data_IF_515662634491
#
_entry.id   IF_515662634491
#
_cell.length_a   1.000
_cell.length_b   1.000
_cell.length_c   1.000
_cell.angle_alpha   90.00
_cell.angle_beta   90.00
_cell.angle_gamma   90.00
#
_symmetry.space_group_name_H-M   'P 1'
#
loop_
_entity.id
_entity.type
_entity.pdbx_description
1 polymer ?
#
# COMPACT_ATOMS: atom_id res chain seq x y z
N UNK A 1 10.21 -19.18 -36.54
CA UNK A 1 8.73 -19.98 -35.84
C UNK A 1 9.43 -20.37 -34.65
N UNK A 2 10.55 -20.95 -34.16
CA UNK A 2 10.66 -21.24 -33.03
C UNK A 2 11.36 -20.49 -31.78
N UNK A 3 11.44 -18.83 -32.11
CA UNK A 3 11.22 -17.71 -30.82
C UNK A 3 9.76 -17.02 -30.77
N UNK A 4 9.22 -17.14 -31.59
CA UNK A 4 7.58 -17.06 -31.41
C UNK A 4 7.01 -18.13 -30.22
N UNK A 5 7.26 -19.08 -30.04
CA UNK A 5 6.90 -20.26 -28.97
C UNK A 5 7.58 -20.53 -27.89
N UNK A 6 8.78 -19.73 -27.83
CA UNK A 6 9.76 -19.71 -26.74
C UNK A 6 9.17 -18.62 -26.11
N UNK A 7 8.61 -17.22 -26.20
CA UNK A 7 8.06 -16.22 -25.60
C UNK A 7 7.21 -16.73 -25.09
N UNK A 8 6.24 -17.51 -25.79
CA UNK A 8 4.93 -17.81 -24.76
C UNK A 8 4.79 -18.93 -23.81
N UNK A 9 5.62 -19.68 -23.78
CA UNK A 9 6.35 -20.47 -22.82
C UNK A 9 6.85 -19.47 -21.73
N UNK A 10 7.71 -19.07 -22.16
CA UNK A 10 7.66 -17.98 -20.66
C UNK A 10 6.89 -17.23 -19.99
N UNK A 11 5.91 -16.71 -21.01
CA UNK A 11 4.78 -16.17 -20.27
C UNK A 11 3.78 -16.99 -19.43
N UNK A 12 3.86 -17.93 -19.25
CA UNK A 12 2.82 -19.17 -19.75
C UNK A 12 3.61 -19.34 -17.99
N UNK A 13 5.12 -19.72 -17.84
CA UNK A 13 5.27 -20.08 -16.31
C UNK A 13 5.50 -18.84 -15.47
N UNK A 14 5.65 -17.92 -16.05
CA UNK A 14 5.86 -16.23 -14.93
C UNK A 14 4.01 -16.56 -14.55
N UNK A 15 3.06 -16.51 -15.48
CA UNK A 15 2.15 -16.25 -15.19
C UNK A 15 1.41 -17.53 -14.18
N UNK A 16 2.22 -18.72 -14.30
CA UNK A 16 1.65 -19.58 -13.42
C UNK A 16 2.50 -19.56 -12.23
N UNK A 17 3.22 -19.56 -12.37
CA UNK A 17 4.11 -18.62 -10.83
C UNK A 17 3.51 -18.22 -9.93
N UNK A 18 3.14 -16.47 -10.69
CA UNK A 18 2.21 -15.89 -10.23
C UNK A 18 0.82 -16.11 -9.58
N UNK A 19 0.04 -17.08 -10.52
CA UNK A 19 -0.95 -17.61 -10.10
C UNK A 19 -0.90 -18.37 -8.51
N UNK A 20 -0.21 -19.63 -8.77
CA UNK A 20 0.10 -20.47 -7.79
C UNK A 20 0.48 -19.45 -6.59
N UNK A 21 1.63 -18.58 -6.38
CA UNK A 21 1.98 -17.78 -5.46
C UNK A 21 0.94 -16.90 -4.90
N UNK A 22 0.09 -16.60 -5.44
CA UNK A 22 -0.99 -15.78 -5.01
C UNK A 22 -1.97 -16.63 -4.41
N UNK A 23 -2.10 -17.61 -4.61
CA UNK A 23 -3.17 -18.92 -3.79
C UNK A 23 -2.09 -19.42 -2.49
N UNK A 24 -1.42 -19.23 -2.32
CA UNK A 24 -0.61 -19.79 -0.79
C UNK A 24 -0.51 -18.55 -0.26
N UNK A 25 -0.80 -17.21 -0.45
CA UNK A 25 -0.80 -16.09 0.41
C UNK A 25 0.85 -15.48 0.93
N UNK A 26 0.66 -15.06 1.53
CA UNK A 26 1.79 -14.82 2.88
C UNK A 26 3.00 -14.15 2.05
N UNK A 27 3.91 -14.83 1.97
CA UNK A 27 5.57 -15.22 1.06
C UNK A 27 5.07 -15.76 0.20
N UNK A 28 4.10 -16.44 -0.09
CA UNK A 28 3.70 -17.38 -1.23
C UNK A 28 4.28 -16.59 -2.49
N UNK A 29 3.73 -15.47 -2.96
CA UNK A 29 4.14 -14.97 -4.12
C UNK A 29 5.78 -14.26 -4.36
N UNK A 30 5.91 -14.20 -3.29
CA UNK A 30 7.65 -13.58 -3.69
C UNK A 30 8.05 -15.29 -3.66
N UNK A 31 8.48 -16.19 -3.01
CA UNK A 31 9.23 -17.44 -3.40
C UNK A 31 9.05 -18.19 -4.51
N UNK A 32 7.45 -17.80 -4.76
CA UNK A 32 7.16 -18.13 -6.14
C UNK A 32 7.86 -17.93 -7.45
N UNK A 33 8.12 -16.09 -7.11
CA UNK A 33 9.11 -15.52 -8.15
C UNK A 33 10.31 -15.97 -7.89
N UNK A 34 10.86 -16.63 -6.80
CA UNK A 34 12.24 -17.51 -6.61
C UNK A 34 11.78 -18.79 -7.72
N UNK A 35 10.76 -19.47 -7.42
CA UNK A 35 10.86 -20.75 -8.78
C UNK A 35 11.15 -20.17 -10.09
N UNK A 36 10.07 -19.14 -10.01
CA UNK A 36 9.65 -18.86 -11.28
C UNK A 36 11.57 -18.04 -12.51
N UNK A 37 11.53 -17.65 -11.60
CA UNK A 37 12.90 -17.36 -11.57
C UNK A 37 13.93 -17.98 -12.53
N UNK A 38 14.21 -19.47 -11.12
CA UNK A 38 14.87 -20.39 -11.48
C UNK A 38 14.82 -21.31 -12.51
N UNK A 39 13.82 -21.24 -12.72
CA UNK A 39 12.97 -22.02 -14.47
C UNK A 39 13.72 -21.03 -15.18
N UNK A 40 13.20 -19.78 -15.25
CA UNK A 40 14.03 -18.93 -16.85
C UNK A 40 15.38 -19.61 -16.73
N UNK A 41 16.30 -19.08 -15.05
CA UNK A 41 17.41 -19.50 -15.79
C UNK A 41 18.15 -20.46 -15.74
N UNK A 42 17.85 -21.80 -15.28
CA UNK A 42 18.36 -22.86 -14.97
C UNK A 42 17.60 -23.58 -16.10
N UNK A 43 16.68 -23.63 -16.50
CA UNK A 43 16.09 -24.25 -17.61
C UNK A 43 16.44 -23.17 -19.03
N UNK A 44 15.49 -22.39 -18.82
CA UNK A 44 15.83 -21.87 -20.22
C UNK A 44 16.60 -20.74 -20.85
N UNK A 45 18.26 -20.77 -19.90
CA UNK A 45 18.90 -20.27 -20.18
C UNK A 45 18.70 -18.68 -19.56
N UNK A 46 18.31 -17.67 -19.28
CA UNK A 46 17.84 -16.55 -19.29
C UNK A 46 18.88 -16.22 -18.20
N UNK A 47 19.45 -14.91 -18.70
CA UNK A 47 20.60 -13.96 -17.45
C UNK A 47 19.96 -13.78 -16.58
N UNK A 48 20.18 -13.92 -15.47
CA UNK A 48 19.23 -13.20 -14.44
C UNK A 48 19.35 -11.55 -14.33
N UNK A 49 18.63 -10.72 -14.46
CA UNK A 49 18.94 -8.98 -13.74
C UNK A 49 19.50 -9.09 -12.34
N UNK A 50 19.18 -7.88 -11.66
CA UNK A 50 20.31 -7.73 -10.50
C UNK A 50 18.75 -7.93 -10.08
N UNK A 51 18.84 -8.04 -8.40
CA UNK A 51 17.82 -8.06 -7.52
C UNK A 51 17.30 -6.48 -7.38
N UNK A 52 16.50 -6.52 -7.28
CA UNK A 52 15.50 -4.72 -7.05
C UNK A 52 15.92 -4.41 -5.35
N UNK A 53 17.53 -4.19 -4.88
CA UNK A 53 17.63 -4.24 -3.25
C UNK A 53 17.31 -3.04 -2.74
N UNK A 54 17.62 -2.02 -4.19
CA UNK A 54 16.95 -0.20 -3.51
C UNK A 54 15.54 -0.51 -2.75
N UNK A 55 14.81 -1.03 -3.89
CA UNK A 55 13.56 -1.00 -3.54
C UNK A 55 13.58 -2.05 -2.28
N UNK A 56 13.65 -3.15 -2.03
CA UNK A 56 13.66 -4.10 -1.04
C UNK A 56 14.24 -3.44 0.61
N UNK A 57 15.33 -2.38 0.43
CA UNK A 57 16.36 -1.86 1.60
C UNK A 57 15.13 -0.31 1.93
N UNK A 58 14.42 0.47 0.85
CA UNK A 58 13.58 1.39 1.05
C UNK A 58 12.17 0.95 1.87
N UNK A 59 11.43 0.04 1.44
CA UNK A 59 10.34 -0.55 1.81
C UNK A 59 10.83 -0.99 3.46
N UNK A 60 12.21 -1.34 3.80
CA UNK A 60 12.33 -2.33 4.83
C UNK A 60 12.51 -1.36 5.87
N UNK A 61 12.91 -0.03 5.44
CA UNK A 61 13.47 1.44 6.65
C UNK A 61 11.78 1.70 6.46
N UNK A 62 10.68 2.26 6.02
CA UNK A 62 8.92 2.70 6.02
C UNK A 62 8.78 1.97 7.12
N UNK A 63 9.42 0.10 6.96
CA UNK A 63 8.13 -0.89 7.88
C UNK A 63 8.64 -0.79 9.47
N UNK A 64 10.15 -0.55 9.29
CA UNK A 64 10.56 -0.30 10.27
C UNK A 64 10.17 0.74 11.59
N UNK A 65 10.10 2.01 10.42
CA UNK A 65 9.62 3.44 11.23
C UNK A 65 7.95 3.25 11.96
N UNK A 66 7.04 2.78 10.63
CA UNK A 66 5.89 2.51 10.98
C UNK A 66 5.11 1.42 12.04
N UNK A 67 6.67 0.32 12.11
CA UNK A 67 6.38 -0.72 13.60
C UNK A 67 6.78 0.13 14.59
N UNK A 68 7.66 0.88 14.64
CA UNK A 68 8.16 1.56 15.66
C UNK A 68 6.94 2.69 16.45
N UNK A 69 6.24 2.78 15.32
CA UNK A 69 4.76 3.90 15.52
C UNK A 69 3.46 2.92 15.85
N UNK A 70 3.78 1.64 15.72
CA UNK A 70 2.67 0.90 16.11
C UNK A 70 2.94 0.22 17.46
N UNK A 71 3.90 -0.03 17.92
CA UNK A 71 4.47 -0.27 19.05
C UNK A 71 4.41 0.71 19.86
N UNK A 72 4.84 2.18 20.03
CA UNK A 72 4.80 2.93 20.28
C UNK A 72 3.02 3.16 20.51
N UNK A 73 2.04 2.74 20.33
CA UNK A 73 1.06 3.06 20.35
C UNK A 73 0.04 3.80 19.10
N UNK A 74 1.13 4.28 18.20
CA UNK A 74 0.34 5.40 17.20
C UNK A 74 -0.64 4.77 16.64
N UNK A 75 -0.76 3.60 16.26
CA UNK A 75 -2.23 3.34 15.20
C UNK A 75 -3.23 3.37 16.20
N UNK A 76 -2.94 2.76 17.52
CA UNK A 76 -4.17 2.70 18.48
C UNK A 76 -4.55 4.61 19.05
N UNK A 77 -3.84 5.09 18.97
CA UNK A 77 -3.75 6.56 18.93
C UNK A 77 -4.97 7.11 17.62
N UNK A 78 -4.47 7.10 16.09
CA UNK A 78 -5.36 6.87 15.12
C UNK A 78 -6.80 6.48 14.88
N UNK A 79 -6.53 5.01 15.69
CA UNK A 79 -8.21 4.79 15.43
C UNK A 79 -8.99 5.54 16.24
N UNK A 80 -8.27 6.12 17.35
CA UNK A 80 -9.32 6.59 18.76
C UNK A 80 -9.62 8.28 17.83
N UNK A 81 -9.01 8.64 17.06
CA UNK A 81 -9.41 9.80 16.61
C UNK A 81 -9.99 9.55 15.43
N UNK A 82 -9.83 8.51 14.40
CA UNK A 82 -10.97 8.00 14.05
C UNK A 82 -12.66 7.78 14.01
N UNK A 83 -12.66 7.16 15.53
CA UNK A 83 -13.68 6.96 16.00
C UNK A 83 -14.34 8.25 16.41
N UNK A 84 -13.71 9.10 17.00
CA UNK A 84 -13.78 10.57 17.23
C UNK A 84 -14.93 11.26 16.18
N UNK A 85 -13.86 10.87 15.17
CA UNK A 85 -14.45 11.94 13.75
C UNK A 85 -15.86 11.49 13.29
N UNK A 86 -16.14 9.81 13.34
CA UNK A 86 -17.22 9.16 12.48
C UNK A 86 -18.15 9.63 13.86
N UNK A 87 -18.22 9.48 15.17
CA UNK A 87 -19.03 9.46 15.66
C UNK A 87 -19.82 11.05 16.28
N UNK A 88 -18.92 11.94 15.81
CA UNK A 88 -18.80 13.55 15.77
C UNK A 88 -20.21 13.89 14.49
N UNK A 89 -20.80 12.93 13.46
CA UNK A 89 -21.64 13.05 12.44
C UNK A 89 -21.50 11.78 11.93
N UNK A 90 -22.62 10.71 12.72
CA UNK A 90 -22.98 9.60 12.09
C UNK A 90 -23.55 9.83 11.20
N UNK A 91 -24.29 10.27 10.80
CA UNK A 91 -25.71 10.32 9.27
C UNK A 91 -24.89 10.34 7.99
N UNK A 92 -23.60 11.07 8.06
CA UNK A 92 -22.83 10.74 7.18
C UNK A 92 -21.43 10.08 7.25
N UNK A 93 -21.58 8.81 7.94
CA UNK A 93 -20.91 7.77 7.92
C UNK A 93 -20.25 6.93 6.53
N UNK A 94 -21.48 7.06 5.73
CA UNK A 94 -20.86 6.34 4.40
C UNK A 94 -19.60 7.65 3.55
N UNK A 95 -19.85 8.65 3.75
CA UNK A 95 -18.69 9.44 3.19
C UNK A 95 -17.75 9.81 3.64
N UNK A 96 -17.95 10.24 5.50
CA UNK A 96 -16.59 9.94 6.34
C UNK A 96 -15.73 9.22 6.34
N UNK A 97 -16.21 7.57 6.68
CA UNK A 97 -15.08 6.71 6.73
C UNK A 97 -14.07 6.22 5.76
N UNK A 98 -14.55 6.57 4.51
CA UNK A 98 -13.43 6.26 3.29
C UNK A 98 -12.48 7.66 3.16
N UNK A 99 -13.23 8.91 3.81
CA UNK A 99 -11.96 9.39 3.86
C UNK A 99 -11.28 9.47 4.51
N UNK A 100 -11.67 8.90 6.45
CA UNK A 100 -10.54 8.86 7.86
C UNK A 100 -10.00 7.58 7.01
N UNK A 101 -10.36 6.27 6.31
CA UNK A 101 -9.68 4.94 6.02
C UNK A 101 -8.35 5.71 4.76
N UNK A 102 -9.16 6.64 3.77
CA UNK A 102 -7.84 7.06 3.28
C UNK A 102 -6.86 7.71 3.86
N UNK A 103 -7.15 8.89 4.67
CA UNK A 103 -6.38 9.71 5.21
C UNK A 103 -5.37 8.82 6.08
N UNK A 104 -5.74 7.79 6.95
CA UNK A 104 -5.00 7.07 7.90
C UNK A 104 -4.18 6.10 6.96
N UNK A 105 -4.83 5.56 6.26
CA UNK A 105 -3.89 4.81 5.41
C UNK A 105 -2.60 5.33 4.52
N UNK A 106 -3.10 7.06 3.65
CA UNK A 106 -1.96 7.62 3.71
C UNK A 106 -1.35 7.55 4.37
N UNK A 107 -1.47 8.43 5.33
CA UNK A 107 -0.14 8.44 6.38
C UNK A 107 0.59 7.76 6.72
N UNK A 108 -0.11 6.18 7.17
CA UNK A 108 0.71 5.12 7.46
C UNK A 108 1.51 4.41 6.58
N UNK A 109 1.36 4.95 5.13
CA UNK A 109 1.52 3.72 4.22
C UNK A 109 1.32 2.75 3.87
N UNK A 110 0.21 2.20 4.81
CA UNK A 110 0.18 0.64 4.81
C UNK A 110 -1.92 0.63 4.83
N UNK A 111 -2.24 -0.10 4.16
CA UNK A 111 -3.52 -0.82 4.53
C UNK A 111 -4.20 -1.03 5.82
N UNK A 112 -3.01 -1.86 6.22
CA UNK A 112 -3.30 -2.77 8.25
C UNK A 112 -4.40 -1.44 8.71
N UNK A 113 -4.29 -0.37 8.66
CA UNK A 113 -4.54 0.61 9.58
C UNK A 113 -6.06 0.11 8.84
N UNK A 114 -6.73 0.18 8.29
CA UNK A 114 -7.88 -0.06 7.72
C UNK A 114 -9.05 -0.74 8.42
N UNK A 115 -8.03 -2.44 8.75
CA UNK A 115 -8.64 -2.99 9.43
C UNK A 115 -8.84 -2.91 11.39
N UNK A 116 -8.07 -1.53 11.62
CA UNK A 116 -8.74 -0.95 13.23
C UNK A 116 -9.52 -0.10 13.16
N UNK A 117 -10.08 0.74 11.86
CA UNK A 117 -11.14 1.51 12.01
C UNK A 117 -12.04 0.70 11.57
N UNK A 118 -12.34 -0.36 10.31
CA UNK A 118 -13.44 -0.76 10.01
C UNK A 118 -14.28 -1.54 11.16
N UNK A 119 -14.03 -1.96 12.15
CA UNK A 119 -15.01 -2.60 13.08
C UNK A 119 -15.35 -1.46 13.80
N UNK A 120 -15.06 -0.09 13.98
CA UNK A 120 -15.97 1.12 14.80
C UNK A 120 -16.66 1.85 13.16
N UNK A 121 -16.45 1.53 11.95
CA UNK A 121 -17.08 2.04 10.75
C UNK A 121 -18.56 0.92 10.87
N UNK A 122 -18.24 -0.07 11.01
CA UNK A 122 -19.67 -1.02 11.55
C UNK A 122 -20.26 -0.63 12.48
N UNK A 123 -20.15 -0.25 13.64
CA UNK A 123 -20.81 0.26 15.02
C UNK A 123 -21.38 1.08 14.70
N UNK A 124 -20.71 2.17 14.28
CA UNK A 124 -21.46 3.88 13.80
C UNK A 124 -22.44 3.42 12.85
N UNK A 125 -22.52 3.09 11.67
CA UNK A 125 -23.45 2.70 10.66
C UNK A 125 -24.37 1.68 10.89
N UNK A 126 -24.38 0.96 12.02
CA UNK A 126 -25.38 0.45 13.05
C UNK A 126 -26.29 0.37 14.11
N UNK A 127 -25.59 1.80 14.85
CA UNK A 127 -26.12 2.83 15.97
C UNK A 127 -27.08 3.53 14.82
N UNK A 128 -26.64 4.23 13.83
CA UNK A 128 -27.43 5.32 12.90
C UNK A 128 -28.01 4.32 12.08
N UNK A 129 -28.25 3.00 11.83
CA UNK A 129 -29.47 1.93 10.86
C UNK A 129 -28.71 2.71 9.29
N UNK A 130 -27.50 2.72 9.31
CA UNK A 130 -27.03 3.04 7.69
C UNK A 130 -26.94 1.76 7.65
N UNK A 131 -26.93 0.89 6.54
CA UNK A 131 -26.76 -0.36 5.97
C UNK A 131 -24.88 -0.27 6.01
N UNK A 132 -24.18 -1.08 6.98
CA UNK A 132 -22.96 -1.03 7.02
C UNK A 132 -21.82 -1.79 5.53
N UNK A 133 -22.48 -2.15 5.03
CA UNK A 133 -22.06 -2.70 3.50
C UNK A 133 -21.55 -1.26 2.89
N UNK A 134 -22.15 -0.33 2.79
CA UNK A 134 -21.72 1.03 2.14
C UNK A 134 -21.03 1.41 2.82
N UNK A 135 -20.86 1.78 4.04
CA UNK A 135 -19.31 2.62 4.60
C UNK A 135 -18.63 1.35 4.58
N UNK A 136 -18.84 0.46 4.87
CA UNK A 136 -17.42 -0.39 5.08
C UNK A 136 -16.61 -0.71 3.72
N UNK A 137 -17.59 -1.41 2.84
CA UNK A 137 -16.84 -1.17 1.03
C UNK A 137 -16.21 -0.46 0.36
N UNK A 138 -16.82 0.61 0.68
CA UNK A 138 -15.88 1.82 -0.04
C UNK A 138 -14.68 2.35 0.97
N UNK A 139 -14.89 2.37 2.16
CA UNK A 139 -13.49 2.33 3.36
C UNK A 139 -12.51 1.37 2.96
N UNK A 140 -12.76 -0.28 2.94
CA UNK A 140 -11.92 -0.55 2.11
C UNK A 140 -11.43 -0.16 0.44
N UNK A 141 -12.11 0.42 -0.27
CA UNK A 141 -11.58 0.50 -1.46
C UNK A 141 -10.44 1.87 -1.30
N UNK A 142 -11.30 2.87 -0.56
CA UNK A 142 -10.36 4.11 0.07
C UNK A 142 -9.27 3.72 0.42
N UNK A 143 -9.10 3.11 1.51
CA UNK A 143 -7.61 2.11 2.35
C UNK A 143 -6.76 1.58 0.92
N UNK A 144 -6.76 1.04 0.32
CA UNK A 144 -6.33 0.67 -0.86
C UNK A 144 -5.92 1.78 -2.08
N UNK A 145 -6.78 2.66 -2.46
CA UNK A 145 -6.61 3.84 -3.13
C UNK A 145 -5.16 4.59 -2.50
N UNK A 146 -5.59 4.89 -1.75
CA UNK A 146 -4.34 5.63 -0.38
C UNK A 146 -3.12 5.12 -0.02
N UNK A 147 -2.98 3.82 -0.71
CA UNK A 147 -1.75 3.09 -0.70
C UNK A 147 -1.00 3.83 -1.94
N UNK A 148 -1.53 3.62 -2.72
CA UNK A 148 -1.13 4.27 -4.47
C UNK A 148 -0.94 5.39 -4.33
N UNK A 149 -1.15 6.43 -3.17
CA UNK A 149 -1.15 7.54 -3.64
C UNK A 149 -0.15 8.24 -2.14
N UNK A 150 0.31 7.20 -1.48
CA UNK A 150 0.61 7.51 -0.29
C UNK A 150 2.45 7.73 -0.30
N UNK A 151 3.38 8.49 -0.35
CA UNK A 151 4.21 8.73 -0.43
C UNK A 151 5.41 7.67 0.15
N UNK A 152 5.23 6.87 1.01
CA UNK A 152 5.76 5.85 1.67
C UNK A 152 5.15 4.43 1.93
N UNK A 153 4.08 4.47 0.91
CA UNK A 153 3.64 3.28 0.61
C UNK A 153 4.77 2.24 -0.27
N UNK A 154 4.67 0.86 0.59
CA UNK A 154 5.49 -0.18 -0.90
C UNK A 154 5.75 -0.36 -1.93
N UNK A 155 4.35 0.26 -2.54
CA UNK A 155 3.83 0.64 -3.92
C UNK A 155 4.43 1.45 -4.44
N UNK A 156 4.30 2.83 -4.00
CA UNK A 156 4.69 4.32 -4.50
C UNK A 156 6.01 4.26 -4.55
N UNK A 157 6.83 3.76 -3.34
CA UNK A 157 8.31 3.53 -3.04
C UNK A 157 8.80 2.51 -4.47
N UNK A 158 8.19 1.33 -4.49
CA UNK A 158 8.58 0.69 -5.43
C UNK A 158 8.97 1.14 -7.18
N UNK A 159 7.42 2.04 -7.44
CA UNK A 159 7.26 2.78 -8.68
C UNK A 159 8.19 3.58 -8.72
N UNK A 160 8.41 4.50 -7.87
CA UNK A 160 9.78 5.59 -8.28
C UNK A 160 11.33 4.85 -8.05
N UNK A 161 11.15 3.63 -7.33
CA UNK A 161 12.62 3.09 -8.20
C UNK A 161 12.47 2.61 -9.29
N UNK A 162 11.44 2.03 -9.64
CA UNK A 162 11.54 1.80 -11.23
C UNK A 162 11.20 2.65 -12.35
N UNK A 163 11.38 3.79 -11.65
CA UNK A 163 11.34 5.43 -12.91
C UNK A 163 12.36 5.65 -12.66
N UNK A 164 13.21 5.47 -11.57
CA UNK A 164 14.66 6.50 -11.74
C UNK A 164 15.52 6.91 -12.41
N UNK A 165 15.50 6.08 -13.87
CA UNK A 165 16.12 6.07 -15.16
C UNK A 165 15.02 7.32 -15.88
N UNK A 166 13.82 7.51 -15.51
CA UNK A 166 13.39 8.20 -16.27
C UNK A 166 12.69 10.08 -16.00
N UNK A 167 13.82 10.60 -15.43
CA UNK A 167 13.83 12.04 -14.81
C UNK A 167 12.21 12.06 -14.08
N UNK A 168 11.52 11.37 -13.16
CA UNK A 168 10.32 11.39 -12.89
C UNK A 168 10.34 10.84 -11.21
N UNK A 169 10.20 12.57 -10.92
CA UNK A 169 9.99 12.87 -9.04
C UNK A 169 8.62 12.29 -8.88
N UNK A 170 9.24 12.04 -7.04
CA UNK A 170 8.15 11.39 -6.35
C UNK A 170 7.12 12.31 -6.17
N UNK A 171 7.18 13.93 -6.02
CA UNK A 171 5.98 15.09 -6.76
C UNK A 171 5.21 14.34 -7.83
N UNK A 172 6.11 14.13 -9.08
CA UNK A 172 5.35 13.85 -10.61
C UNK A 172 4.53 12.71 -10.16
N UNK A 173 5.12 11.71 -9.13
CA UNK A 173 4.10 10.66 -9.51
C UNK A 173 2.58 10.96 -8.31
N UNK A 174 2.74 11.91 -6.98
CA UNK A 174 2.01 12.07 -6.15
C UNK A 174 0.95 13.36 -6.80
N UNK A 175 1.30 14.48 -7.57
CA UNK A 175 0.26 14.89 -8.58
C UNK A 175 -0.79 14.59 -8.97
N UNK A 176 -0.44 13.42 -9.55
CA UNK A 176 -1.41 12.39 -10.47
C UNK A 176 -2.24 11.65 -9.48
N UNK A 177 -1.33 10.99 -8.99
CA UNK A 177 -1.99 9.40 -7.86
C UNK A 177 -3.10 10.48 -6.77
N UNK A 178 -2.46 11.29 -6.16
CA UNK A 178 -3.77 12.30 -4.58
C UNK A 178 -4.65 11.96 -5.45
N UNK A 179 -4.98 13.22 -6.73
CA UNK A 179 -5.88 13.50 -6.64
C UNK A 179 -7.20 12.74 -7.74
N UNK A 180 -7.04 11.83 -8.73
CA UNK A 180 -7.11 10.55 -8.67
C UNK A 180 -7.88 9.84 -8.39
N UNK A 181 -6.94 9.52 -7.05
CA UNK A 181 -7.33 8.63 -6.40
C UNK A 181 -8.83 9.13 -5.33
N UNK A 182 -8.37 10.45 -5.07
CA UNK A 182 -9.39 11.19 -3.77
C UNK A 182 -10.70 10.99 -4.90
N UNK A 183 -10.43 11.97 -5.60
CA UNK A 183 -11.54 11.93 -6.72
C UNK A 183 -12.71 10.58 -7.02
N UNK A 184 -11.86 9.33 -7.46
CA UNK A 184 -11.95 8.16 -7.05
C UNK A 184 -13.21 7.53 -6.35
N UNK A 185 -12.27 7.92 -5.13
CA UNK A 185 -13.06 7.47 -3.29
C UNK A 185 -14.31 8.17 -3.54
N UNK A 186 -14.22 9.50 -3.90
CA UNK A 186 -15.57 10.38 -3.37
C UNK A 186 -16.52 10.30 -4.78
N UNK A 187 -16.41 9.43 -5.98
CA UNK A 187 -17.35 9.03 -6.76
C UNK A 187 -17.51 7.56 -6.14
N UNK A 188 -16.92 6.90 -6.04
CA UNK A 188 -17.54 5.58 -5.27
C UNK A 188 -18.37 5.85 -3.89
N UNK A 189 -17.79 6.26 -2.89
CA UNK A 189 -18.87 7.06 -2.13
C UNK A 189 -20.31 7.14 -2.29
N UNK A 190 -20.40 8.24 -3.57
CA UNK A 190 -21.59 8.82 -3.96
C UNK A 190 -22.08 7.61 -4.58
N UNK A 191 -22.13 7.07 -5.00
CA UNK A 191 -22.75 5.28 -5.72
C UNK A 191 -22.88 4.46 -4.38
N UNK A 192 -22.16 4.45 -3.52
CA UNK A 192 -21.79 3.96 -2.67
C UNK A 192 -23.58 3.87 -1.78
N UNK A 193 -23.86 4.97 -1.55
CA UNK A 193 -25.02 5.90 -0.75
C UNK A 193 -25.77 5.21 -1.26
N UNK A 194 -26.51 4.87 -2.35
CA UNK A 194 -27.45 4.19 -2.87
C UNK A 194 -27.67 2.74 -3.25
N UNK A 195 -26.64 2.15 -2.34
CA UNK A 195 -26.72 0.86 -3.04
C UNK A 195 -27.65 0.08 -1.29
N UNK A 196 -28.27 -0.99 -1.52
CA UNK A 196 -29.33 -1.82 -1.28
C UNK A 196 -30.29 -1.29 -0.51
N UNK A 197 -30.94 -1.79 -0.21
CA UNK A 197 -32.24 -1.47 1.13
C UNK A 197 -31.65 -0.50 2.10
N UNK A 198 -32.54 -0.03 2.88
CA UNK A 198 -32.37 0.71 4.14
C UNK A 198 -32.39 -0.13 4.99
N UNK A 199 -31.27 -0.65 6.33
CA UNK A 199 -31.35 -1.40 7.14
C UNK A 199 -32.41 -1.62 7.78
N UNK A 200 -33.63 -0.57 8.09
CA UNK A 200 -34.80 -0.96 8.44
C UNK A 200 -36.00 -1.74 7.98
N UNK A 201 -35.87 -1.51 6.25
CA UNK A 201 -36.62 -2.43 5.38
C UNK A 201 -36.11 -3.38 4.88
N UNK A 202 -34.90 -3.88 5.37
CA UNK A 202 -34.45 -5.51 5.00
C UNK A 202 -34.74 -6.59 5.98
N UNK A 203 -35.67 -7.45 5.16
CA UNK A 203 -36.31 -8.52 6.08
C UNK A 203 -35.15 -9.17 6.82
N UNK A 204 -33.96 -9.35 6.24
CA UNK A 204 -33.02 -10.81 6.71
C UNK A 204 -32.52 -9.50 8.08
N UNK A 205 -32.04 -8.67 7.95
CA UNK A 205 -32.25 -7.65 9.22
C UNK A 205 -33.09 -7.88 10.33
N UNK A 206 -34.42 -7.14 9.67
CA UNK A 206 -35.95 -7.62 10.60
C UNK A 206 -35.56 -9.09 11.37
N UNK A 207 -35.26 -10.24 10.84
CA UNK A 207 -35.26 -11.61 11.25
C UNK A 207 -34.43 -11.53 12.40
N UNK A 208 -33.45 -11.21 11.63
CA UNK A 208 -32.05 -11.71 12.94
C UNK A 208 -32.31 -10.56 14.10
N UNK A 209 -32.89 -9.50 13.83
CA UNK A 209 -33.03 -8.66 15.32
C UNK A 209 -33.99 -8.98 15.71
N UNK A 210 -35.10 -9.64 15.60
CA UNK A 210 -36.05 -10.73 16.10
C UNK A 210 -35.49 -11.56 16.69
N UNK A 211 -34.40 -12.57 16.25
CA UNK A 211 -33.37 -13.93 16.75
C UNK A 211 -32.63 -12.98 17.78
N UNK A 212 -32.44 -11.85 18.30
CA UNK A 212 -31.73 -11.53 18.94
C UNK A 212 -30.39 -11.62 19.40
N UNK A 213 -29.81 -11.91 17.26
CA UNK A 213 -28.62 -12.19 16.99
C UNK A 213 -27.43 -10.61 16.97
N UNK A 214 -28.02 -9.68 16.88
CA UNK A 214 -27.57 -8.44 17.31
C UNK A 214 -27.10 -8.34 18.69
N UNK A 215 -25.92 -8.75 19.20
CA UNK A 215 -25.16 -7.94 20.20
C UNK A 215 -25.08 -6.87 20.36
N UNK A 216 -25.70 -6.06 21.01
CA UNK A 216 -25.04 -4.84 21.47
C UNK A 216 -23.50 -4.32 22.25
N UNK A 217 -23.07 -5.54 22.08
CA UNK A 217 -21.26 -5.12 22.23
C UNK A 217 -20.84 -4.41 21.93
N UNK A 218 -20.50 -3.15 22.34
CA UNK A 218 -19.64 -2.25 22.06
C UNK A 218 -18.24 -2.88 21.75
N UNK A 219 -18.07 -2.42 20.79
CA UNK A 219 -16.73 -2.90 20.59
C UNK A 219 -15.60 -1.85 21.37
N UNK A 220 -15.13 -2.64 22.59
CA UNK A 220 -13.86 -1.76 23.23
C UNK A 220 -13.22 -1.19 22.63
N UNK A 221 -12.68 -0.27 22.39
CA UNK A 221 -11.37 0.49 21.47
C UNK A 221 -10.38 0.39 22.61
N UNK A 222 -9.17 -0.79 22.67
CA UNK A 222 -8.15 -0.53 23.42
C UNK A 222 -7.78 0.65 23.67
N UNK A 223 -8.01 0.78 25.11
CA UNK A 223 -7.36 2.37 25.22
C UNK A 223 -5.73 2.45 25.43
N UNK A 224 -5.40 3.83 24.88
CA UNK A 224 -3.83 4.39 24.62
C UNK A 224 -3.53 4.38 26.00
N UNK A 225 -2.70 3.28 26.51
CA UNK A 225 -2.04 3.23 27.28
C UNK A 225 -0.95 4.24 28.11
N UNK A 226 -0.67 5.09 27.07
CA UNK A 226 0.14 6.26 26.97
C UNK A 226 0.10 7.18 25.64
N UNK A 227 -1.40 7.97 26.15
CA UNK A 227 -1.46 9.46 24.63
C UNK A 227 -0.15 10.03 24.69
N UNK A 228 0.55 10.58 25.30
CA UNK A 228 1.94 10.81 25.25
C UNK A 228 2.61 10.50 23.98
N UNK A 229 2.85 9.05 24.44
CA UNK A 229 3.93 8.56 23.89
C UNK A 229 3.35 8.28 21.97
N UNK A 230 2.07 7.69 22.23
CA UNK A 230 1.28 7.09 20.85
C UNK A 230 1.23 8.72 19.72
N UNK A 231 0.78 9.67 20.60
CA UNK A 231 0.82 11.22 19.92
C UNK A 231 1.55 11.77 18.79
N UNK A 232 3.01 11.55 20.06
CA UNK A 232 4.60 12.07 19.58
C UNK A 232 5.38 10.33 18.32
N UNK A 233 4.67 9.80 18.24
CA UNK A 233 5.32 8.81 17.64
C UNK A 233 4.84 8.79 16.19
N UNK A 234 3.33 9.48 16.44
CA UNK A 234 2.77 9.70 14.99
C UNK A 234 3.25 10.77 14.08
N UNK A 235 3.68 12.27 15.15
CA UNK A 235 4.30 13.31 14.85
C UNK A 235 5.02 13.07 14.23
N UNK A 236 6.25 11.76 14.86
CA UNK A 236 7.27 12.18 14.47
C UNK A 236 7.44 11.11 13.00
N UNK A 237 6.32 10.47 12.89
CA UNK A 237 6.36 9.69 11.21
C UNK A 237 5.61 10.56 10.69
N UNK A 238 4.87 11.83 10.86
CA UNK A 238 4.32 12.34 9.59
C UNK A 238 5.35 13.49 9.81
N UNK A 239 6.37 13.57 10.17
CA UNK A 239 7.45 14.71 10.19
C UNK A 239 8.48 14.45 9.21
N UNK A 240 8.76 13.21 9.28
CA UNK A 240 9.43 12.13 8.41
C UNK A 240 9.34 12.03 7.46
N UNK A 241 8.03 11.68 6.75
CA UNK A 241 7.36 11.76 5.92
C UNK A 241 7.25 12.76 5.00
N UNK A 242 6.98 14.04 5.71
CA UNK A 242 7.02 15.30 5.24
C UNK A 242 8.31 15.94 4.94
N UNK A 243 9.20 15.38 5.19
CA UNK A 243 11.11 15.00 4.88
C UNK A 243 11.05 15.01 3.65
N UNK A 244 10.55 13.63 3.51
CA UNK A 244 10.58 12.45 2.09
C UNK A 244 10.04 13.49 0.93
N UNK A 245 9.10 13.95 1.38
CA UNK A 245 8.16 14.30 -0.06
C UNK A 245 8.55 16.21 0.00
N UNK A 246 9.10 16.65 0.64
CA UNK A 246 10.10 17.89 0.89
C UNK A 246 11.37 17.65 -0.23
N UNK A 247 12.54 16.74 0.12
CA UNK A 247 13.47 16.63 -0.76
C UNK A 247 12.84 15.93 -2.15
N UNK A 248 11.78 14.86 -2.12
CA UNK A 248 11.45 14.51 -3.14
C UNK A 248 10.65 15.46 -4.51
N UNK A 249 10.30 16.52 -3.95
CA UNK A 249 9.91 17.71 -4.34
C UNK A 249 11.01 18.96 -5.18
N UNK A 250 11.95 18.92 -4.07
CA UNK A 250 12.77 19.97 -4.13
C UNK A 250 14.48 19.19 -4.35
N UNK A 251 14.57 18.99 -5.72
CA UNK A 251 16.09 18.49 -5.76
C UNK A 251 16.93 18.99 -5.49
N UNK A 252 17.17 20.14 -5.72
CA UNK A 252 18.27 21.49 -5.07
C UNK A 252 18.34 21.36 -3.59
N UNK A 253 17.22 20.67 -2.94
CA UNK A 253 17.55 20.70 -1.26
C UNK A 253 18.21 19.58 -1.00
N UNK A 254 18.40 18.25 -1.81
CA UNK A 254 19.07 16.73 -1.65
C UNK A 254 20.15 17.34 -1.24
N UNK A 255 20.81 17.06 -0.31
CA UNK A 255 22.49 16.90 0.31
C UNK A 255 23.09 16.60 -1.16
N UNK A 256 24.72 17.18 -1.22
CA UNK A 256 25.30 16.94 -2.48
C UNK A 256 26.72 16.37 -1.49
N UNK A 257 27.76 16.13 -2.56
CA UNK A 257 28.81 15.48 -1.86
C UNK A 257 29.73 15.29 -3.26
N UNK A 258 30.73 16.04 -2.84
CA UNK A 258 32.43 16.43 -3.90
C UNK A 258 32.63 14.54 -3.56
N UNK A 259 33.02 14.22 -4.65
CA UNK A 259 33.11 12.84 -4.75
C UNK A 259 34.13 12.66 -6.51
N UNK A 260 35.56 12.20 -5.92
CA UNK A 260 36.19 12.18 -7.34
C UNK A 260 36.23 13.66 -8.50
N UNK A 261 36.24 14.28 -7.63
CA UNK A 261 35.89 15.60 -8.19
C UNK A 261 34.33 16.26 -8.73
N UNK A 262 33.64 14.85 -9.11
CA UNK A 262 32.06 15.85 -9.33
C UNK A 262 31.57 15.78 -8.10
N UNK A 263 29.90 16.66 -8.42
CA UNK A 263 29.13 16.67 -7.64
C UNK A 263 28.19 15.37 -7.28
N UNK A 264 27.99 15.07 -6.57
CA UNK A 264 27.05 13.44 -6.96
C UNK A 264 25.94 14.21 -5.43
N UNK A 265 24.95 14.26 -5.92
CA UNK A 265 23.63 14.55 -5.34
C UNK A 265 22.98 13.09 -4.89
N UNK A 266 22.59 13.07 -3.53
CA UNK A 266 22.03 12.04 -2.79
C UNK A 266 20.67 11.50 -3.39
N UNK A 267 20.81 10.56 -3.60
CA UNK A 267 19.58 9.42 -4.59
C UNK A 267 18.32 9.49 -3.64
N UNK A 268 16.80 9.18 -4.13
CA UNK A 268 15.92 9.33 -3.36
C UNK A 268 15.69 8.10 -2.32
N UNK A 269 16.09 6.97 -2.78
CA UNK A 269 16.25 5.75 -2.60
C UNK A 269 17.10 5.71 -0.80
N UNK A 270 18.31 6.71 -0.80
CA UNK A 270 19.10 6.78 -0.16
C UNK A 270 18.35 7.78 1.29
N UNK A 271 17.52 8.96 0.75
CA UNK A 271 16.69 9.84 1.20
C UNK A 271 15.93 9.13 2.63
N UNK A 272 15.27 8.42 1.69
CA UNK A 272 13.98 7.34 2.39
C UNK A 272 14.33 6.44 3.19
N UNK A 273 15.43 5.88 3.08
CA UNK A 273 15.90 5.09 4.05
C UNK A 273 16.72 5.58 5.45
N UNK A 274 17.85 6.63 5.17
CA UNK A 274 18.11 7.31 6.08
C UNK A 274 17.00 7.90 7.04
N UNK A 275 16.32 8.81 6.26
CA UNK A 275 15.00 9.51 7.23
C UNK A 275 14.12 8.55 8.10
N UNK A 276 13.81 6.99 7.39
CA UNK A 276 12.63 6.58 8.30
C UNK A 276 13.24 5.64 9.04
N UNK A 277 14.48 5.26 8.89
CA UNK A 277 15.59 4.41 10.16
C UNK A 277 15.82 5.52 11.18
N UNK A 278 16.16 6.54 10.45
CA UNK A 278 16.32 8.00 11.79
C UNK A 278 14.93 7.95 12.80
N UNK A 279 14.17 8.18 11.90
CA UNK A 279 12.78 8.17 12.79
C UNK A 279 12.18 7.21 13.64
N UNK A 280 12.68 5.89 12.81
CA UNK A 280 12.24 4.61 13.54
C UNK A 280 12.95 4.89 14.67
N UNK A 281 14.29 5.03 15.10
CA UNK A 281 15.45 5.24 16.24
C UNK A 281 14.99 6.47 16.89
N UNK A 282 14.44 7.39 16.58
CA UNK A 282 13.84 8.47 17.24
C UNK A 282 12.52 8.27 17.90
N UNK A 283 11.96 7.85 17.44
CA UNK A 283 10.17 6.93 18.21
C UNK A 283 11.14 5.82 19.22
N UNK A 284 11.63 5.07 19.32
CA UNK A 284 12.33 4.04 20.22
C UNK A 284 12.41 4.68 21.48
N UNK A 285 13.60 5.88 21.30
CA UNK A 285 14.65 6.45 22.15
C UNK A 285 13.35 7.26 23.07
N UNK A 286 12.49 8.37 22.31
CA UNK A 286 11.45 9.62 22.83
C UNK A 286 10.14 8.92 23.52
N UNK A 287 9.44 7.74 22.97
CA UNK A 287 7.89 6.55 23.46
C UNK A 287 8.81 5.88 24.60
N UNK A 288 10.53 5.66 24.67
CA UNK A 288 10.95 4.02 25.27
C UNK A 288 10.31 3.04 25.04
N UNK A 289 10.06 2.49 23.59
CA UNK A 289 9.45 1.31 23.10
C UNK A 289 10.37 0.44 23.26
N UNK A 290 10.10 -0.45 23.67
CA UNK A 290 10.91 -1.60 23.03
C UNK A 290 11.15 -2.22 21.60
N UNK A 291 12.27 -2.39 21.08
CA UNK A 291 12.02 -2.62 20.26
C UNK A 291 12.02 -3.86 19.52
N UNK A 292 11.95 -4.70 20.38
CA UNK A 292 11.45 -6.07 20.27
C UNK A 292 9.99 -5.87 20.06
N UNK A 293 9.11 -5.59 21.01
CA UNK A 293 7.77 -5.54 20.62
C UNK A 293 7.35 -4.61 18.95
N UNK A 294 8.17 -3.49 18.30
CA UNK A 294 8.20 -3.51 17.03
C UNK A 294 7.90 -4.33 16.14
N UNK A 295 8.69 -5.48 15.91
CA UNK A 295 8.17 -6.70 15.36
C UNK A 295 7.17 -7.90 15.31
N UNK A 296 6.83 -7.41 16.78
CA UNK A 296 5.92 -8.36 17.17
C UNK A 296 4.39 -7.78 16.78
N UNK A 297 4.37 -6.50 16.13
CA UNK A 297 3.23 -5.89 15.60
C UNK A 297 2.66 -6.44 14.38
N UNK A 298 1.45 -5.95 13.89
CA UNK A 298 1.12 -6.32 12.60
C UNK A 298 1.64 -5.78 11.35
N UNK A 299 2.00 -4.93 11.40
CA UNK A 299 2.94 -3.89 10.27
C UNK A 299 4.50 -4.88 9.63
N UNK A 300 4.79 -5.05 10.84
CA UNK A 300 6.25 -5.35 10.24
C UNK A 300 6.12 -7.22 10.01
N UNK A 301 5.41 -7.66 9.93
CA UNK A 301 5.47 -8.92 8.97
C UNK A 301 4.78 -8.74 8.06
N UNK A 302 3.82 -7.55 7.54
CA UNK A 302 2.88 -8.07 6.72
C UNK A 302 4.29 -6.95 5.53
N UNK A 303 4.68 -6.16 6.24
CA UNK A 303 5.58 -5.35 5.15
C UNK A 303 6.69 -6.22 5.39
N UNK A 304 7.19 -7.27 6.25
CA UNK A 304 8.46 -7.72 5.24
C UNK A 304 7.87 -8.95 3.86
N UNK A 305 6.69 -9.41 4.12
CA UNK A 305 5.81 -10.04 3.44
C UNK A 305 6.30 -9.61 1.93
N UNK A 306 5.53 -7.97 2.40
CA UNK A 306 5.50 -7.11 0.33
C UNK A 306 7.70 -6.95 0.22
N UNK A 307 8.18 -7.14 0.78
CA UNK A 307 9.82 -7.40 0.72
C UNK A 307 9.82 -8.65 0.25
N UNK A 308 10.00 -9.18 0.43
CA UNK A 308 9.75 -10.61 0.06
C UNK A 308 8.81 -10.76 -1.77
N UNK A 309 7.96 -10.35 -1.71
CA UNK A 309 6.83 -10.63 -2.77
C UNK A 309 7.77 -9.62 -3.58
N UNK A 310 8.21 -8.37 -3.37
CA UNK A 310 9.19 -7.87 -4.38
C UNK A 310 10.72 -8.60 -4.71
N UNK A 311 11.24 -8.86 -3.79
CA UNK A 311 12.05 -9.55 -4.21
C UNK A 311 11.97 -10.93 -4.87
N UNK A 312 11.03 -11.67 -5.06
CA UNK A 312 10.87 -12.85 -5.94
C UNK A 312 10.14 -12.22 -7.14
N UNK A 313 8.62 -11.53 -7.40
CA UNK A 313 7.94 -11.19 -8.00
C UNK A 313 8.67 -10.18 -9.18
N UNK A 314 9.15 -9.00 -8.66
CA UNK A 314 9.99 -7.71 -9.57
C UNK A 314 11.26 -8.43 -9.88
N UNK A 315 12.32 -9.24 -9.65
CA UNK A 315 13.27 -10.16 -10.24
C UNK A 315 13.16 -11.11 -11.08
N UNK A 316 11.94 -11.81 -11.10
CA UNK A 316 11.63 -12.81 -11.95
C UNK A 316 10.97 -11.95 -13.07
N UNK A 317 10.16 -11.16 -12.83
CA UNK A 317 9.52 -9.84 -13.98
C UNK A 317 10.63 -9.40 -14.74
N UNK A 318 11.61 -8.78 -14.26
CA UNK A 318 12.42 -8.25 -14.80
C UNK A 318 13.42 -8.51 -15.62
N UNK A 319 14.10 -10.11 -15.55
CA UNK A 319 14.65 -10.86 -15.94
C UNK A 319 13.82 -11.67 -17.31
N UNK A 320 12.31 -11.57 -16.84
CA UNK A 320 11.63 -11.93 -18.14
C UNK A 320 11.54 -10.89 -19.60
N UNK A 321 10.73 -9.92 -18.72
CA UNK A 321 11.27 -8.21 -19.43
C UNK A 321 12.34 -8.12 -20.46
N UNK A 322 13.76 -8.16 -20.02
CA UNK A 322 14.96 -8.19 -20.65
C UNK A 322 15.06 -8.74 -21.45
N UNK A 323 15.31 -10.13 -20.98
CA UNK A 323 14.96 -12.09 -21.78
C UNK A 323 14.04 -11.42 -23.23
N UNK A 324 13.16 -11.03 -23.10
CA UNK A 324 12.38 -10.52 -24.45
C UNK A 324 11.82 -9.44 -24.76
N UNK A 325 12.76 -8.11 -23.92
CA UNK A 325 12.49 -7.02 -24.98
C UNK A 325 12.31 -6.57 -26.27
N UNK A 326 12.52 -7.14 -27.08
CA UNK A 326 12.65 -7.23 -28.44
C UNK A 326 11.54 -7.50 -29.08
N UNK A 327 10.95 -8.75 -28.52
CA UNK A 327 9.31 -9.48 -28.80
C UNK A 327 8.32 -8.56 -28.09
N UNK A 328 8.48 -8.34 -27.23
CA UNK A 328 7.73 -7.21 -26.11
C UNK A 328 7.24 -5.81 -26.77
N UNK A 329 8.40 -5.00 -27.06
CA UNK A 329 8.72 -3.87 -27.96
C UNK A 329 7.57 -3.96 -29.25
N UNK A 330 7.72 -4.96 -29.89
CA UNK A 330 7.29 -5.08 -31.47
C UNK A 330 5.72 -5.44 -31.11
N UNK A 331 5.29 -5.96 -29.76
CA UNK A 331 4.00 -6.47 -29.75
C UNK A 331 3.29 -5.42 -29.12
N UNK A 332 3.58 -4.40 -28.05
CA UNK A 332 3.19 -3.32 -27.42
C UNK A 332 2.69 -2.58 -28.43
N UNK A 333 4.16 -1.54 -29.20
CA UNK A 333 4.18 -0.69 -29.59
C UNK A 333 2.54 -0.69 -31.07
N UNK A 334 2.50 -1.86 -31.55
CA UNK A 334 1.30 -2.09 -32.31
C UNK A 334 -0.26 -1.56 -31.83
N UNK A 335 -0.14 -2.44 -30.41
CA UNK A 335 -1.54 -2.13 -29.52
C UNK A 335 -1.40 -1.04 -29.41
N UNK A 336 -0.73 0.14 -28.40
CA UNK A 336 -0.41 1.39 -27.68
C UNK A 336 -0.44 2.64 -28.81
N UNK A 337 -0.21 2.19 -30.26
CA UNK A 337 0.07 3.24 -31.10
C UNK A 337 -1.63 3.14 -32.16
N UNK A 338 -2.22 1.92 -31.80
CA UNK A 338 -3.59 1.99 -32.50
C UNK A 338 -4.67 2.91 -31.46
N UNK A 339 -4.94 1.78 -29.78
CA UNK A 339 -5.54 2.29 -28.87
C UNK A 339 -5.38 2.59 -27.86
N UNK A 340 -4.67 3.65 -27.06
CA UNK A 340 -3.58 4.16 -25.99
C UNK A 340 -4.80 3.92 -24.63
N UNK A 341 -5.83 4.17 -25.08
CA UNK A 341 -7.12 4.15 -23.60
C UNK A 341 -6.82 2.33 -23.54
N UNK A 342 -7.08 1.58 -24.13
CA UNK A 342 -7.01 0.24 -24.06
C UNK A 342 -6.11 -0.07 -22.99
N UNK A 343 -4.87 0.68 -22.48
CA UNK A 343 -3.54 0.67 -21.26
C UNK A 343 -4.16 0.76 -20.35
N UNK A 344 -5.16 1.86 -20.69
CA UNK A 344 -5.47 2.03 -19.14
C UNK A 344 -7.14 1.29 -18.94
N UNK A 345 -7.46 0.71 -19.58
CA UNK A 345 -8.42 -0.20 -19.24
C UNK A 345 -8.20 -2.22 -18.72
N UNK A 346 -6.85 -2.08 -19.44
CA UNK A 346 -6.19 -3.58 -18.82
C UNK A 346 -5.73 -3.27 -17.73
N UNK A 347 -4.95 -2.17 -17.14
CA UNK A 347 -4.43 -2.06 -15.69
C UNK A 347 -5.62 -2.13 -14.82
N UNK A 348 -6.70 -0.83 -15.42
CA UNK A 348 -7.88 -1.09 -14.74
C UNK A 348 -8.54 -2.35 -13.75
N UNK A 349 -8.78 -3.87 -15.02
CA UNK A 349 -8.86 -4.82 -15.14
C UNK A 349 -8.03 -5.94 -14.01
N UNK A 350 -6.62 -5.48 -14.18
CA UNK A 350 -5.57 -6.23 -13.82
C UNK A 350 -5.44 -5.70 -12.04
N UNK A 351 -5.98 -4.44 -11.82
CA UNK A 351 -6.07 -3.87 -10.05
C UNK A 351 -7.36 -4.67 -9.97
N UNK A 352 -8.13 -4.82 -10.05
CA UNK A 352 -9.76 -5.21 -9.75
C UNK A 352 -9.65 -6.67 -9.33
N UNK A 353 -8.55 -7.54 -10.45
CA UNK A 353 -8.39 -8.93 -9.61
C UNK A 353 -7.65 -9.13 -9.01
N UNK A 354 -6.61 -8.16 -8.33
CA UNK A 354 -5.75 -8.11 -7.44
C UNK A 354 -6.51 -7.77 -5.76
#
# INVERSE_FOLDING_TARGET
YASRGLGDVYKRQVLTAIIIGARLGGIGLGVMGGVGLGILTFVFGLQPTAPPIDVMLMIAAVISAASCMQAAGGLDYMVKLAEHLLRKNPSHVTLLSPLVTYLFTFIAGTGHVAYSVLPVIAEVATETKIRPERPLGIAVIASQQAITASPISAATVALLGLLAGFDITLFDILKITIPATIIGVLVGALFSMKVGKELIEDPEYQKRLKEGLFNDKKIEIKDVKNKRSAMLSVLIFILATAFIVLFGSFEGMRPSFLIDGEIVTLGMSSIIEIVMLSAAAIILIVTKTDGIKATQGSVFPAGMQAVIAIFGIAWMGDTFLQGNMAQLTLSIEGIVRQMPWLFGIALFLSLIHI
#
